data_IF_593857050797
#
_entry.id   IF_593857050797
#
_cell.length_a   1.000
_cell.length_b   1.000
_cell.length_c   1.000
_cell.angle_alpha   90.00
_cell.angle_beta   90.00
_cell.angle_gamma   90.00
#
_symmetry.space_group_name_H-M   'P 1'
#
loop_
_entity.id
_entity.type
_entity.pdbx_description
1 polymer ?
#
# COMPACT_ATOMS: atom_id res chain seq x y z
N UNK A 1 -24.68 17.33 16.52
CA UNK A 1 -24.47 17.70 15.06
C UNK A 1 -24.28 16.98 13.78
N UNK A 2 -24.99 16.27 12.94
CA UNK A 2 -23.88 15.07 12.64
C UNK A 2 -23.30 15.38 11.23
N UNK A 3 -22.24 15.84 11.85
CA UNK A 3 -21.32 16.17 10.42
C UNK A 3 -20.26 15.53 10.38
N UNK A 4 -19.64 14.63 11.59
CA UNK A 4 -18.36 14.03 11.41
C UNK A 4 -18.11 12.17 10.36
N UNK A 5 -19.44 12.06 10.26
CA UNK A 5 -19.75 10.19 9.70
C UNK A 5 -19.47 10.77 7.99
N UNK A 6 -19.80 11.47 6.67
CA UNK A 6 -20.11 11.49 6.18
C UNK A 6 -18.66 12.11 5.23
N UNK A 7 -17.26 11.41 5.78
CA UNK A 7 -15.81 11.45 4.69
C UNK A 7 -15.32 10.18 4.75
N UNK A 8 -15.88 8.71 5.06
CA UNK A 8 -15.59 7.41 5.11
C UNK A 8 -15.02 7.20 3.35
N UNK A 9 -15.24 7.92 2.43
CA UNK A 9 -14.55 7.99 1.36
C UNK A 9 -13.50 8.60 0.35
N UNK A 10 -12.37 8.45 1.24
CA UNK A 10 -10.76 8.81 0.66
C UNK A 10 -9.79 7.91 1.38
N UNK A 11 -10.01 6.66 1.22
CA UNK A 11 -9.00 5.48 1.51
C UNK A 11 -8.19 6.68 0.41
N UNK A 12 -6.30 6.63 0.98
CA UNK A 12 -5.63 7.07 0.79
C UNK A 12 -5.02 6.23 -0.73
N UNK A 13 -5.20 7.01 -1.91
CA UNK A 13 -5.20 6.38 -3.20
C UNK A 13 -3.32 5.25 -2.75
N UNK A 14 -3.11 4.69 -2.55
CA UNK A 14 -1.73 3.77 -2.39
C UNK A 14 -1.93 3.24 -3.91
N UNK A 15 -1.90 4.17 -4.83
CA UNK A 15 -1.77 4.11 -6.60
C UNK A 15 -0.62 5.04 -6.71
N UNK A 16 0.25 5.34 -5.96
CA UNK A 16 0.98 6.25 -6.59
C UNK A 16 2.78 5.47 -6.89
N UNK A 17 2.65 4.06 -7.12
CA UNK A 17 3.30 3.44 -7.81
C UNK A 17 3.01 3.82 -9.23
N UNK A 18 3.89 4.32 -9.49
CA UNK A 18 3.97 4.81 -11.47
C UNK A 18 3.40 3.50 -12.03
N UNK A 19 2.33 3.59 -12.69
CA UNK A 19 1.70 2.71 -13.78
C UNK A 19 2.63 2.49 -14.42
N UNK A 20 4.10 1.73 -14.27
CA UNK A 20 4.84 1.57 -14.96
C UNK A 20 4.17 0.68 -15.52
N UNK A 21 3.72 1.12 -16.64
CA UNK A 21 3.58 0.04 -18.09
C UNK A 21 4.58 -1.10 -17.79
N UNK A 22 4.97 -1.91 -17.43
CA UNK A 22 6.19 -2.70 -17.06
C UNK A 22 6.32 -3.18 -18.50
N UNK A 23 7.63 -2.92 -19.56
CA UNK A 23 7.81 -3.82 -20.25
C UNK A 23 7.33 -5.25 -20.13
N UNK A 24 6.50 -5.79 -21.05
CA UNK A 24 6.20 -7.41 -20.57
C UNK A 24 7.75 -7.65 -19.92
N UNK A 25 7.62 -8.34 -18.82
CA UNK A 25 8.62 -8.34 -18.28
C UNK A 25 8.96 -10.04 -19.08
N UNK A 26 10.37 -10.16 -19.73
CA UNK A 26 10.68 -11.72 -20.29
C UNK A 26 9.99 -12.79 -19.64
N UNK A 27 9.60 -13.00 -18.03
CA UNK A 27 9.46 -13.73 -16.99
C UNK A 27 7.30 -13.74 -17.30
N UNK A 28 6.77 -13.13 -17.91
CA UNK A 28 5.34 -13.01 -17.92
C UNK A 28 4.81 -13.63 -18.92
N UNK A 29 5.41 -13.43 -19.86
CA UNK A 29 5.49 -14.20 -21.48
C UNK A 29 5.68 -15.61 -21.75
N UNK A 30 6.95 -15.78 -20.62
CA UNK A 30 7.49 -17.39 -20.28
C UNK A 30 6.25 -18.21 -19.35
N UNK A 31 5.67 -17.09 -18.41
CA UNK A 31 4.75 -18.09 -17.48
C UNK A 31 3.68 -17.76 -18.29
N UNK A 32 3.20 -17.40 -19.33
CA UNK A 32 1.87 -17.50 -20.01
C UNK A 32 2.13 -18.47 -20.91
N UNK A 33 3.05 -19.04 -21.83
CA UNK A 33 3.57 -20.02 -21.99
C UNK A 33 3.67 -21.21 -21.54
N UNK A 34 4.25 -20.85 -20.43
CA UNK A 34 3.59 -22.53 -18.84
C UNK A 34 2.79 -22.71 -19.22
N UNK A 35 1.86 -22.02 -18.79
CA UNK A 35 0.31 -22.07 -18.59
C UNK A 35 -0.51 -22.73 -19.86
N UNK A 36 -0.40 -21.98 -21.03
CA UNK A 36 -0.55 -22.79 -22.19
C UNK A 36 -0.21 -24.22 -22.33
N UNK A 37 1.28 -24.34 -22.50
CA UNK A 37 1.78 -25.70 -22.75
C UNK A 37 1.27 -26.71 -21.95
N UNK A 38 1.28 -26.46 -20.45
CA UNK A 38 0.72 -27.59 -19.28
C UNK A 38 -0.61 -27.77 -19.65
N UNK A 39 -1.46 -26.73 -19.83
CA UNK A 39 -2.65 -26.96 -20.47
C UNK A 39 -3.12 -28.20 -21.35
N UNK A 40 -2.52 -27.86 -22.45
CA UNK A 40 -2.05 -29.09 -23.43
C UNK A 40 -1.45 -29.97 -23.70
N UNK A 41 -0.31 -30.21 -22.46
CA UNK A 41 0.71 -31.55 -22.63
C UNK A 41 0.56 -32.54 -20.89
N UNK A 42 -0.06 -31.68 -20.46
CA UNK A 42 -0.63 -32.28 -18.25
C UNK A 42 0.79 -32.18 -18.06
N UNK A 43 2.48 -32.55 -18.47
CA UNK A 43 3.44 -32.98 -17.38
C UNK A 43 4.36 -31.82 -18.51
N UNK A 44 5.22 -31.10 -16.45
CA UNK A 44 6.12 -30.10 -17.03
C UNK A 44 7.17 -30.90 -17.46
N UNK A 45 7.58 -32.12 -17.59
CA UNK A 45 8.60 -32.56 -18.68
C UNK A 45 8.52 -32.70 -19.72
N UNK A 46 7.43 -32.91 -20.83
CA UNK A 46 7.12 -32.41 -22.13
C UNK A 46 7.64 -30.51 -22.09
N UNK A 47 6.69 -29.89 -21.40
CA UNK A 47 6.47 -28.41 -21.46
C UNK A 47 8.22 -28.32 -21.67
N UNK A 48 9.05 -28.27 -20.37
CA UNK A 48 10.61 -28.44 -20.51
C UNK A 48 11.40 -29.09 -22.01
N UNK A 49 11.12 -30.07 -22.57
CA UNK A 49 11.35 -30.54 -23.48
C UNK A 49 11.23 -29.72 -24.90
N UNK A 50 10.02 -29.55 -24.75
CA UNK A 50 9.44 -28.89 -25.95
C UNK A 50 10.46 -26.93 -25.71
N UNK A 51 10.36 -26.21 -24.66
CA UNK A 51 11.38 -25.36 -24.48
C UNK A 51 12.78 -25.26 -24.70
N UNK A 52 13.90 -26.45 -24.51
CA UNK A 52 14.98 -27.11 -24.58
C UNK A 52 14.75 -27.20 -26.43
N UNK A 53 13.82 -27.72 -27.23
CA UNK A 53 13.98 -27.71 -28.76
C UNK A 53 14.00 -25.71 -29.14
N UNK A 54 13.17 -25.41 -28.66
CA UNK A 54 12.99 -23.85 -28.93
C UNK A 54 13.82 -23.18 -28.86
N UNK A 55 15.07 -23.56 -28.18
CA UNK A 55 16.49 -22.89 -27.64
C UNK A 55 15.78 -21.82 -26.75
N UNK A 56 14.87 -21.77 -25.48
CA UNK A 56 14.74 -20.40 -24.70
C UNK A 56 16.17 -20.11 -24.18
N UNK A 57 16.08 -19.18 -23.43
CA UNK A 57 16.82 -19.06 -22.41
C UNK A 57 16.73 -18.84 -21.47
N UNK A 58 17.44 -19.71 -20.20
CA UNK A 58 16.62 -19.57 -18.74
C UNK A 58 15.63 -20.43 -18.61
N UNK A 59 15.53 -21.73 -19.22
CA UNK A 59 14.12 -22.86 -18.89
C UNK A 59 14.26 -23.21 -17.24
N UNK A 60 12.78 -22.60 -16.67
CA UNK A 60 12.54 -23.09 -15.28
C UNK A 60 12.40 -24.48 -14.95
N UNK A 61 12.73 -25.00 -13.60
CA UNK A 61 13.06 -25.95 -13.19
C UNK A 61 11.38 -26.74 -13.22
N UNK A 62 11.39 -28.13 -13.26
CA UNK A 62 10.31 -28.94 -13.15
C UNK A 62 9.20 -28.10 -12.71
N UNK A 63 9.77 -28.17 -11.01
CA UNK A 63 8.92 -27.93 -9.60
C UNK A 63 8.62 -26.43 -10.11
N UNK A 64 9.19 -25.46 -10.44
CA UNK A 64 8.92 -24.14 -10.55
C UNK A 64 7.71 -24.09 -11.73
N UNK A 65 7.27 -24.86 -12.85
CA UNK A 65 6.53 -24.65 -13.43
C UNK A 65 5.26 -25.11 -13.14
N UNK A 66 5.32 -26.22 -12.09
CA UNK A 66 4.23 -26.58 -11.64
C UNK A 66 4.00 -25.88 -10.50
N UNK A 67 4.61 -25.20 -9.86
CA UNK A 67 3.93 -24.31 -8.84
C UNK A 67 3.69 -23.17 -9.78
N UNK A 68 3.83 -22.69 -10.85
CA UNK A 68 3.31 -21.16 -11.18
C UNK A 68 1.70 -21.62 -12.15
N UNK A 69 1.64 -23.70 -12.90
CA UNK A 69 0.17 -23.68 -12.75
C UNK A 69 -0.39 -23.93 -12.06
N UNK A 70 0.44 -24.65 -10.32
CA UNK A 70 -0.81 -24.61 -9.91
C UNK A 70 -1.37 -22.94 -8.97
N UNK A 71 -0.69 -22.21 -9.49
CA UNK A 71 -0.87 -20.79 -8.55
C UNK A 71 -2.11 -20.09 -9.59
N UNK A 72 -1.71 -20.49 -10.55
CA UNK A 72 -3.12 -20.66 -11.85
C UNK A 72 -4.38 -20.77 -11.93
N UNK A 73 -4.19 -22.05 -11.29
CA UNK A 73 -5.35 -22.61 -11.31
C UNK A 73 -6.10 -22.72 -9.68
N UNK A 74 -5.24 -22.13 -8.89
CA UNK A 74 -5.98 -21.55 -7.83
C UNK A 74 -6.57 -19.86 -7.83
N UNK A 75 -5.43 -19.40 -8.45
CA UNK A 75 -6.05 -17.51 -8.37
C UNK A 75 -6.47 -17.22 -9.97
N UNK A 76 -6.45 -17.71 -10.79
CA UNK A 76 -6.77 -17.43 -12.49
C UNK A 76 -5.38 -16.54 -12.73
N UNK A 77 -4.73 -16.13 -12.18
CA UNK A 77 -3.62 -15.12 -12.31
C UNK A 77 -2.30 -15.74 -12.67
N UNK A 78 -1.37 -14.67 -13.21
CA UNK A 78 0.05 -15.28 -13.87
C UNK A 78 1.00 -14.22 -12.82
N UNK A 79 -0.08 -13.29 -12.48
CA UNK A 79 1.05 -12.24 -11.47
C UNK A 79 1.34 -12.31 -10.36
N UNK A 80 2.63 -12.33 -9.85
CA UNK A 80 2.61 -12.66 -8.34
C UNK A 80 1.76 -11.47 -7.66
N UNK A 81 1.52 -12.40 -6.48
CA UNK A 81 0.39 -11.72 -5.72
C UNK A 81 1.61 -11.08 -4.43
N UNK A 82 0.96 -9.82 -4.27
CA UNK A 82 1.64 -8.84 -3.45
C UNK A 82 1.87 -9.30 -1.83
N UNK A 83 3.26 -9.48 -1.49
CA UNK A 83 3.72 -9.54 -0.60
C UNK A 83 3.30 -9.24 0.69
N UNK A 84 2.55 -10.06 1.50
CA UNK A 84 2.12 -9.30 3.09
C UNK A 84 3.25 -8.39 3.44
N UNK A 85 4.34 -8.08 3.13
CA UNK A 85 5.86 -7.50 4.02
C UNK A 85 5.82 -7.42 5.36
N UNK A 86 6.76 -6.91 6.11
CA UNK A 86 6.38 -6.93 7.74
C UNK A 86 5.57 -6.13 8.20
N UNK A 87 5.19 -6.85 9.00
CA UNK A 87 3.49 -6.67 9.66
C UNK A 87 3.85 -5.35 10.07
N UNK A 88 3.02 -4.26 10.57
CA UNK A 88 2.76 -3.02 10.56
C UNK A 88 2.11 -3.15 12.38
N UNK A 89 3.12 -2.33 13.01
CA UNK A 89 2.97 -2.24 14.56
C UNK A 89 1.93 -1.39 14.94
N UNK A 90 1.27 -0.71 13.71
CA UNK A 90 0.08 -0.02 14.15
C UNK A 90 -1.02 -1.40 13.88
N UNK A 91 -1.92 -1.35 14.72
CA UNK A 91 -2.91 -2.69 13.87
C UNK A 91 -4.21 -1.68 13.64
N UNK A 92 -5.24 -2.10 13.13
CA UNK A 92 -6.41 -1.59 13.36
C UNK A 92 -7.14 -1.25 14.81
N UNK A 93 -6.85 -2.23 15.84
CA UNK A 93 -7.29 -1.81 17.38
C UNK A 93 -6.49 -0.35 17.96
N UNK A 94 -5.10 -0.44 17.37
CA UNK A 94 -3.90 0.46 17.98
C UNK A 94 -4.67 1.84 17.29
N UNK A 95 -4.83 1.57 15.98
CA UNK A 95 -5.54 2.89 15.67
C UNK A 95 -6.84 3.37 16.20
N UNK A 96 -7.76 2.36 16.47
CA UNK A 96 -9.12 3.18 17.43
C UNK A 96 -8.71 3.87 18.51
N UNK A 97 -8.00 2.65 19.50
CA UNK A 97 -7.19 3.69 20.47
C UNK A 97 -6.81 5.08 20.24
N UNK A 98 -5.75 5.37 19.48
CA UNK A 98 -5.49 6.59 19.20
C UNK A 98 -6.65 7.28 18.96
N UNK A 99 -7.71 7.03 18.13
CA UNK A 99 -8.65 7.97 17.72
C UNK A 99 -9.60 8.31 18.88
N UNK A 100 -9.84 7.23 19.94
CA UNK A 100 -10.67 7.69 21.10
C UNK A 100 -9.82 8.42 22.01
N UNK A 101 -8.33 8.37 22.46
CA UNK A 101 -7.79 9.29 22.97
C UNK A 101 -7.84 10.56 22.40
N UNK A 102 -7.22 10.82 20.94
CA UNK A 102 -7.46 12.13 20.64
C UNK A 102 -9.06 13.08 20.61
N UNK A 103 -9.88 11.85 20.57
CA UNK A 103 -11.72 12.81 20.81
C UNK A 103 -12.08 12.77 22.07
N UNK A 104 -11.51 12.02 23.00
CA UNK A 104 -11.46 12.87 24.36
C UNK A 104 -10.42 13.93 24.86
N UNK A 105 -9.30 14.04 24.35
CA UNK A 105 -8.38 15.24 24.45
C UNK A 105 -7.98 15.54 23.27
N UNK A 106 -8.00 16.39 22.26
CA UNK A 106 -7.15 17.08 20.86
C UNK A 106 -6.14 17.58 21.44
N UNK A 107 -5.28 18.28 22.34
CA UNK A 107 -4.21 18.58 22.48
C UNK A 107 -3.29 18.15 23.73
N UNK A 108 -3.72 16.72 22.90
CA UNK A 108 -2.88 15.43 24.33
C UNK A 108 -1.43 15.37 22.99
N UNK A 109 -0.29 15.44 23.96
CA UNK A 109 0.91 15.32 22.95
C UNK A 109 1.23 14.02 22.77
N UNK A 110 1.88 14.04 21.35
CA UNK A 110 1.73 12.31 21.17
C UNK A 110 2.89 11.14 21.83
N UNK A 111 3.81 12.10 23.14
CA UNK A 111 4.06 10.83 23.84
C UNK A 111 3.46 10.66 25.22
N UNK A 112 2.75 11.40 25.17
CA UNK A 112 1.51 10.71 25.95
C UNK A 112 0.74 10.15 25.62
N UNK A 113 0.40 10.12 24.13
CA UNK A 113 -0.71 9.22 23.21
C UNK A 113 0.44 7.80 23.72
N UNK A 114 1.66 7.61 23.16
CA UNK A 114 2.31 6.67 23.61
C UNK A 114 2.17 5.81 24.49
N UNK A 115 2.16 6.59 25.25
CA UNK A 115 1.99 5.65 26.88
C UNK A 115 1.02 4.95 27.28
N UNK A 116 0.20 6.07 26.79
CA UNK A 116 -1.44 5.71 27.07
C UNK A 116 -1.72 4.19 26.55
N UNK A 117 -1.10 3.95 24.89
CA UNK A 117 -1.34 2.74 24.13
C UNK A 117 -0.79 1.58 24.01
N UNK A 118 0.37 2.49 24.55
CA UNK A 118 1.59 1.38 24.62
C UNK A 118 2.22 1.16 23.28
N UNK A 119 2.67 2.29 22.63
CA UNK A 119 3.48 1.75 21.13
C UNK A 119 4.19 2.96 21.42
N UNK A 120 5.83 2.59 20.69
CA UNK A 120 6.51 3.87 19.93
C UNK A 120 6.20 5.47 19.23
N UNK A 121 6.34 6.32 19.89
CA UNK A 121 5.54 7.74 19.63
C UNK A 121 6.33 8.06 18.01
N UNK A 122 6.97 7.35 16.99
CA UNK A 122 7.06 7.04 16.00
C UNK A 122 6.13 6.11 15.14
N UNK A 123 5.42 5.48 15.72
CA UNK A 123 3.96 5.05 15.26
C UNK A 123 3.00 5.62 15.53
N UNK A 124 2.62 6.08 16.39
CA UNK A 124 1.57 7.06 16.49
C UNK A 124 1.69 8.48 15.79
N UNK A 125 2.94 9.04 16.06
CA UNK A 125 3.17 10.25 14.67
C UNK A 125 2.88 9.99 13.26
N UNK A 126 3.64 8.54 13.47
CA UNK A 126 2.83 8.07 12.12
C UNK A 126 1.41 7.84 11.57
N UNK A 127 0.56 7.27 12.32
CA UNK A 127 -0.60 7.09 12.07
C UNK A 127 -0.97 8.19 12.09
N UNK A 128 -1.17 9.31 13.08
CA UNK A 128 -1.74 10.53 12.75
C UNK A 128 -1.83 11.51 11.61
N UNK A 129 -0.06 11.33 10.89
CA UNK A 129 0.01 11.72 9.64
C UNK A 129 -0.42 11.40 8.69
N UNK A 130 -0.45 9.87 8.26
CA UNK A 130 -0.81 8.95 7.24
C UNK A 130 -2.36 8.43 6.83
N UNK A 131 -2.44 8.31 8.62
CA UNK A 131 -3.85 7.63 8.56
C UNK A 131 -4.97 8.80 8.39
N UNK A 132 -5.12 9.62 9.63
CA UNK A 132 -5.61 10.63 10.21
C UNK A 132 -5.44 11.43 8.99
N UNK A 133 -4.27 11.93 8.82
CA UNK A 133 -4.34 12.76 7.53
C UNK A 133 -3.56 14.42 8.18
N UNK A 134 -3.64 14.46 9.61
CA UNK A 134 -3.39 15.67 10.43
C UNK A 134 -2.04 16.31 9.45
N UNK A 135 -2.39 17.70 9.90
CA UNK A 135 -1.24 18.74 9.33
C UNK A 135 -0.97 19.08 10.67
N UNK A 136 0.49 19.53 9.92
CA UNK A 136 1.69 20.31 11.81
C UNK A 136 0.03 21.92 11.22
N UNK A 137 0.08 22.44 12.14
CA UNK A 137 -0.69 23.79 12.09
C UNK A 137 0.39 25.09 12.06
N UNK A 138 -0.42 25.71 10.81
CA UNK A 138 0.46 26.80 10.51
C UNK A 138 0.49 28.21 11.20
N UNK A 139 1.06 29.06 11.85
CA UNK A 139 0.51 30.13 12.50
C UNK A 139 0.71 30.78 11.54
N UNK A 140 -0.11 31.96 10.98
CA UNK A 140 0.34 33.21 10.08
C UNK A 140 -0.27 34.68 11.25
N UNK A 141 1.48 35.25 11.25
CA UNK A 141 1.06 36.34 11.98
C UNK A 141 -0.09 37.52 11.07
N UNK A 142 -0.74 38.03 11.52
CA UNK A 142 -1.64 38.36 10.59
C UNK A 142 -1.04 40.40 10.83
N UNK A 143 -1.20 41.19 9.99
CA UNK A 143 -1.29 42.86 10.07
C UNK A 143 -2.77 43.26 10.73
N UNK A 144 -2.48 43.87 11.82
CA UNK A 144 -3.40 44.63 12.26
C UNK A 144 -4.01 45.96 11.53
N UNK A 145 -5.43 45.92 10.93
CA UNK A 145 -6.03 46.92 9.98
C UNK A 145 -6.54 48.06 10.82
N UNK A 146 -5.63 49.15 11.07
CA UNK A 146 -6.19 50.67 11.33
C UNK A 146 -7.17 51.12 10.26
N UNK A 147 -8.02 52.02 10.94
CA UNK A 147 -9.25 52.54 10.17
C UNK A 147 -8.64 53.41 9.74
N UNK A 148 -7.82 53.77 8.16
CA UNK A 148 -7.45 55.05 7.41
C UNK A 148 -6.58 55.65 8.22
N UNK A 149 -5.35 55.30 7.66
CA UNK A 149 -4.45 56.34 7.93
C UNK A 149 -5.27 58.05 7.81
N UNK A 150 -5.33 58.86 8.21
CA UNK A 150 -6.07 60.39 8.07
C UNK A 150 -4.48 61.08 7.32
N UNK A 151 -4.24 61.25 6.90
CA UNK A 151 -3.34 62.03 5.70
C UNK A 151 -4.03 62.22 5.19
N UNK A 152 -3.50 63.94 4.51
CA UNK A 152 -4.57 64.74 3.84
C UNK A 152 -5.31 65.72 5.36
N UNK A 153 -5.33 66.41 6.03
CA UNK A 153 -4.53 67.71 5.97
C UNK A 153 -4.51 68.48 7.23
#
# INVERSE_FOLDING_TARGET
DSAVILNLKRLPNRTGKDLKLNKMSVDEELRIQIVLMMANLEYPSLVRRHFHRENLPNIPSEKTMKTIFNKFSETGSIYDQERSGRPSSATDEKFEEIVEVLSDNPTISVRNIARKVNISKSVVHRTMREMLGFKPYKMHLTQQLYERARIYE
#
